data_IF_842811947745
#
_entry.id   IF_842811947745
#
_cell.length_a   1.000
_cell.length_b   1.000
_cell.length_c   1.000
_cell.angle_alpha   90.00
_cell.angle_beta   90.00
_cell.angle_gamma   90.00
#
_symmetry.space_group_name_H-M   'P 1'
#
loop_
_entity.id
_entity.type
_entity.pdbx_description
1 polymer ?
#
# COMPACT_ATOMS: atom_id res chain seq x y z
N UNK A 1 -3.91 6.26 -19.48
CA UNK A 1 -2.90 7.19 -19.50
C UNK A 1 -1.55 6.06 -19.68
N UNK A 2 -0.39 5.72 -20.76
CA UNK A 2 0.62 5.23 -20.35
C UNK A 2 1.50 6.06 -19.81
N UNK A 3 2.23 6.17 -18.51
CA UNK A 3 2.85 6.75 -17.56
C UNK A 3 4.07 6.04 -18.32
N UNK A 4 4.49 4.79 -17.97
CA UNK A 4 5.90 3.99 -18.02
C UNK A 4 5.56 2.62 -18.90
N UNK A 5 6.34 2.02 -19.47
CA UNK A 5 6.55 0.56 -19.93
C UNK A 5 7.73 0.58 -19.82
N UNK A 6 8.63 -0.51 -19.13
CA UNK A 6 9.73 -0.96 -19.59
C UNK A 6 10.46 -2.15 -18.76
N UNK A 7 11.11 -2.73 -19.43
CA UNK A 7 12.19 -4.30 -19.15
C UNK A 7 13.73 -3.68 -19.45
N UNK A 8 14.66 -4.23 -18.48
CA UNK A 8 15.67 -4.12 -18.29
C UNK A 8 16.38 -2.48 -17.00
N UNK A 9 15.75 -2.28 -16.61
CA UNK A 9 15.88 -0.99 -15.26
C UNK A 9 15.66 -1.89 -14.18
N UNK A 10 16.44 -0.60 -13.36
CA UNK A 10 16.24 -0.81 -11.87
C UNK A 10 16.11 -0.04 -11.31
N UNK A 11 15.65 1.58 -12.03
CA UNK A 11 14.58 2.26 -11.65
C UNK A 11 14.25 2.95 -12.73
N UNK A 12 13.29 3.99 -12.52
CA UNK A 12 12.47 4.60 -13.85
C UNK A 12 12.89 6.42 -13.94
N UNK A 13 13.78 6.55 -12.49
CA UNK A 13 14.07 7.82 -12.45
C UNK A 13 13.18 8.25 -11.78
N UNK A 14 12.80 9.68 -11.70
CA UNK A 14 11.97 10.52 -11.85
C UNK A 14 10.61 10.71 -12.89
N UNK A 15 9.75 10.32 -12.93
CA UNK A 15 8.24 10.98 -14.05
C UNK A 15 7.86 11.99 -13.36
N UNK A 16 7.26 12.63 -14.09
CA UNK A 16 6.50 13.93 -13.97
C UNK A 16 5.18 13.89 -14.99
N UNK A 17 4.28 14.12 -14.15
CA UNK A 17 2.82 14.08 -14.73
C UNK A 17 2.27 15.75 -14.08
N UNK A 18 2.26 16.06 -15.63
CA UNK A 18 1.49 17.15 -15.70
C UNK A 18 -0.26 17.06 -16.04
N UNK A 19 -0.62 16.30 -15.49
CA UNK A 19 -2.27 15.56 -15.77
C UNK A 19 -2.68 15.02 -14.22
N UNK A 20 -3.37 15.34 -13.64
CA UNK A 20 -4.08 15.13 -12.57
C UNK A 20 -4.78 13.81 -12.46
N UNK A 21 -4.32 12.40 -11.84
CA UNK A 21 -4.82 11.43 -12.09
C UNK A 21 -5.43 10.95 -10.76
N UNK A 22 -6.69 9.60 -10.67
CA UNK A 22 -7.02 9.56 -9.55
C UNK A 22 -6.63 8.14 -8.75
N UNK A 23 -6.07 6.94 -9.66
CA UNK A 23 -5.06 6.09 -9.49
C UNK A 23 -3.76 5.92 -10.12
N UNK A 24 -3.19 4.90 -9.99
CA UNK A 24 -1.77 4.52 -10.77
C UNK A 24 -2.32 2.61 -11.17
N UNK A 25 -2.79 2.33 -12.38
CA UNK A 25 -2.47 1.13 -12.42
C UNK A 25 -1.09 0.68 -12.96
N UNK A 26 -0.79 -0.85 -11.84
CA UNK A 26 0.95 -1.03 -11.66
C UNK A 26 0.74 -2.27 -11.94
N UNK A 27 1.08 -2.97 -13.23
CA UNK A 27 1.44 -4.01 -14.05
C UNK A 27 2.99 -4.33 -13.89
N UNK A 28 2.92 -5.64 -13.53
CA UNK A 28 4.38 -6.40 -13.27
C UNK A 28 4.06 -7.92 -13.67
N UNK A 29 5.13 -8.29 -14.83
CA UNK A 29 5.45 -9.39 -14.95
C UNK A 29 5.65 -10.60 -14.24
N UNK A 30 5.71 -10.04 -12.83
CA UNK A 30 6.18 -11.10 -11.62
C UNK A 30 5.19 -11.15 -10.63
N UNK A 31 4.45 -12.13 -10.16
CA UNK A 31 4.03 -12.98 -8.79
C UNK A 31 4.25 -11.98 -7.92
N UNK A 32 2.85 -11.62 -7.59
CA UNK A 32 3.28 -10.44 -6.01
C UNK A 32 3.57 -10.96 -5.17
N UNK A 33 3.52 -12.10 -4.65
CA UNK A 33 3.98 -13.00 -4.07
C UNK A 33 5.89 -12.79 -3.81
N UNK A 34 6.20 -12.39 -4.79
CA UNK A 34 7.81 -12.36 -5.12
C UNK A 34 8.27 -10.96 -5.32
N UNK A 35 7.22 -10.47 -5.35
CA UNK A 35 7.82 -8.37 -4.82
C UNK A 35 8.70 -8.39 -3.35
N UNK A 36 9.84 -8.08 -3.60
CA UNK A 36 10.61 -7.86 -2.69
C UNK A 36 11.62 -6.87 -2.12
N UNK A 37 12.05 -6.43 -3.41
CA UNK A 37 13.06 -4.90 -3.37
C UNK A 37 12.34 -3.95 -4.46
N UNK A 38 11.50 -4.01 -4.71
CA UNK A 38 10.74 -3.19 -5.50
C UNK A 38 9.81 -1.72 -4.73
N UNK A 39 10.35 -0.37 -4.89
CA UNK A 39 9.57 0.67 -4.18
C UNK A 39 9.14 1.35 -4.88
N UNK A 40 8.40 2.27 -4.04
CA UNK A 40 7.62 3.43 -5.01
C UNK A 40 8.01 4.61 -4.20
N UNK A 41 7.95 6.02 -4.47
CA UNK A 41 7.54 7.34 -4.20
C UNK A 41 7.03 7.87 -4.81
N UNK A 42 5.77 8.30 -4.38
CA UNK A 42 4.35 9.15 -5.21
C UNK A 42 5.29 10.87 -4.51
N UNK A 43 5.09 12.05 -4.73
CA UNK A 43 5.00 12.74 -4.32
C UNK A 43 4.25 13.75 -4.96
N UNK A 44 3.21 15.22 -4.50
CA UNK A 44 2.63 16.35 -5.41
C UNK A 44 3.53 17.28 -5.23
N UNK A 45 4.48 18.20 -6.06
CA UNK A 45 5.19 18.78 -5.94
C UNK A 45 4.61 20.40 -6.40
N UNK A 46 4.45 21.24 -5.07
CA UNK A 46 3.24 22.18 -5.70
C UNK A 46 4.09 23.70 -6.09
N UNK A 47 3.83 24.35 -6.94
CA UNK A 47 4.23 25.62 -7.40
C UNK A 47 4.77 26.58 -6.12
N UNK A 48 4.13 26.42 -5.06
CA UNK A 48 4.23 27.74 -3.96
C UNK A 48 5.48 26.53 -2.84
N UNK A 49 5.83 25.74 -2.99
CA UNK A 49 6.73 24.74 -2.47
C UNK A 49 6.16 24.12 -1.33
N UNK A 50 4.79 24.10 -1.23
CA UNK A 50 4.14 23.10 -0.39
C UNK A 50 3.66 21.84 -0.62
N UNK A 51 5.20 20.99 -0.62
CA UNK A 51 4.79 19.63 -1.27
C UNK A 51 4.18 18.64 -0.92
N UNK A 52 3.32 17.91 -1.14
CA UNK A 52 3.13 16.61 -0.18
C UNK A 52 3.64 15.51 -0.83
N UNK A 53 4.10 14.91 0.02
CA UNK A 53 4.25 13.42 0.26
C UNK A 53 2.89 12.45 0.21
N UNK A 54 2.59 11.97 -0.50
CA UNK A 54 1.89 10.65 -0.64
C UNK A 54 2.23 8.85 0.05
N UNK A 55 3.00 8.88 -0.49
CA UNK A 55 4.28 8.08 0.22
C UNK A 55 4.89 8.65 0.96
N UNK A 56 5.54 8.46 2.60
CA UNK A 56 5.83 9.19 3.11
C UNK A 56 7.56 8.79 2.92
N UNK A 57 8.75 9.36 2.55
CA UNK A 57 9.71 8.80 1.49
C UNK A 57 9.53 7.79 0.38
N UNK A 58 10.13 6.59 0.74
CA UNK A 58 10.31 5.68 -0.17
C UNK A 58 9.45 4.48 0.44
N UNK A 59 8.49 4.44 -0.10
CA UNK A 59 8.01 2.45 0.38
C UNK A 59 7.79 1.59 -0.29
N UNK A 60 7.84 0.36 -0.15
CA UNK A 60 8.20 -0.94 -0.68
C UNK A 60 6.67 -0.81 -1.53
N UNK A 61 6.73 -1.79 -3.09
CA UNK A 61 5.97 -1.17 -3.75
C UNK A 61 4.34 -2.20 -3.30
N UNK A 62 5.43 -3.88 -2.56
CA UNK A 62 4.02 -4.72 -2.41
C UNK A 62 3.17 -4.21 -1.18
N UNK A 63 3.86 -3.17 -0.69
CA UNK A 63 2.78 -2.68 1.15
C UNK A 63 2.05 -1.42 0.32
N UNK A 64 2.65 -0.69 -0.52
CA UNK A 64 1.42 0.24 -1.70
C UNK A 64 0.51 -0.27 -1.73
N UNK A 65 0.80 -1.36 -2.63
CA UNK A 65 -0.67 -2.05 -3.52
C UNK A 65 -1.49 -2.79 -2.82
N UNK A 66 -1.03 -3.25 -1.04
CA UNK A 66 -2.03 -3.64 -0.40
C UNK A 66 -2.86 -2.73 0.30
N UNK A 67 -2.01 -1.62 0.34
CA UNK A 67 -2.74 -0.25 1.28
C UNK A 67 -3.69 0.40 0.54
N UNK A 68 -3.68 -0.05 -0.84
CA UNK A 68 -4.46 0.67 -1.81
C UNK A 68 -5.59 -0.72 -2.06
N UNK A 69 -5.34 -1.47 -2.16
CA UNK A 69 -6.52 -2.34 -2.38
C UNK A 69 -7.73 -3.31 -1.89
N UNK A 70 -7.48 -3.37 -0.07
CA UNK A 70 -8.03 -4.06 0.63
C UNK A 70 -9.62 -3.36 0.03
N UNK A 71 -10.30 -4.18 0.35
CA UNK A 71 -11.80 -4.00 0.76
C UNK A 71 -12.49 -3.40 -0.42
N UNK A 72 -11.41 -3.38 -1.86
CA UNK A 72 -11.95 -2.59 -2.83
C UNK A 72 -11.74 -3.40 -4.11
N UNK A 73 -10.24 -3.11 -4.78
CA UNK A 73 -10.70 -3.77 -6.14
C UNK A 73 -8.71 -4.96 -5.45
N UNK A 74 -9.49 -6.15 -6.33
CA UNK A 74 -8.81 -7.59 -6.06
C UNK A 74 -7.43 -7.03 -6.76
N UNK A 75 -6.11 -7.26 -6.41
CA UNK A 75 -5.26 -7.95 -7.29
C UNK A 75 -5.46 -8.75 -8.15
N UNK A 76 -4.78 -8.68 -9.35
CA UNK A 76 -5.28 -9.37 -10.62
C UNK A 76 -4.06 -9.54 -11.45
N UNK A 77 -4.33 -10.48 -12.21
CA UNK A 77 -3.40 -10.70 -13.45
C UNK A 77 -4.19 -10.83 -14.91
N UNK A 78 -3.20 -11.24 -15.93
CA UNK A 78 -3.45 -11.43 -17.69
C UNK A 78 -2.06 -11.99 -17.82
N UNK A 79 -2.40 -13.17 -18.77
CA UNK A 79 -1.74 -13.99 -18.96
C UNK A 79 -1.46 -13.65 -20.79
N UNK A 80 -2.28 -12.92 -21.30
CA UNK A 80 -2.57 -12.18 -22.71
C UNK A 80 -1.53 -11.46 -22.49
N UNK A 81 -0.77 -10.41 -21.44
CA UNK A 81 -0.80 -8.97 -21.41
C UNK A 81 0.84 -9.62 -20.75
N UNK A 82 1.17 -10.93 -20.14
CA UNK A 82 2.75 -10.95 -20.04
C UNK A 82 2.16 -10.75 -18.23
N UNK A 83 1.37 -10.24 -17.47
CA UNK A 83 1.49 -9.17 -16.60
C UNK A 83 0.71 -10.51 -15.22
N UNK A 84 1.73 -10.85 -14.14
CA UNK A 84 1.36 -11.59 -13.10
C UNK A 84 1.26 -10.85 -12.03
N UNK A 85 1.16 -9.32 -11.51
CA UNK A 85 0.63 -8.51 -10.91
C UNK A 85 -0.06 -7.06 -11.88
N UNK A 86 -1.32 -7.43 -11.52
CA UNK A 86 -1.69 -5.96 -11.76
C UNK A 86 -2.87 -5.53 -10.70
N UNK A 87 -2.73 -4.41 -10.36
CA UNK A 87 -3.28 -3.78 -8.91
C UNK A 87 -3.58 -2.07 -9.55
N UNK A 88 -5.17 -2.02 -8.84
CA UNK A 88 -5.16 -0.28 -9.27
C UNK A 88 -4.95 0.29 -7.98
N UNK A 89 -4.20 1.34 -7.51
CA UNK A 89 -4.26 2.09 -6.49
C UNK A 89 -4.44 3.20 -6.37
N UNK A 90 -5.47 3.40 -5.76
CA UNK A 90 -6.16 4.88 -5.92
C UNK A 90 -5.03 5.99 -5.08
N UNK A 91 -4.72 6.99 -5.57
CA UNK A 91 -4.29 8.22 -4.80
C UNK A 91 -4.94 9.40 -4.55
N UNK A 92 -6.13 9.68 -4.43
CA UNK A 92 -7.24 10.66 -4.45
C UNK A 92 -8.58 9.80 -4.07
N UNK A 93 -9.14 10.13 -3.33
CA UNK A 93 -10.32 9.29 -2.96
C UNK A 93 -11.46 10.48 -3.66
N UNK A 94 -11.60 10.93 -4.13
CA UNK A 94 -13.00 11.23 -4.97
C UNK A 94 -11.82 12.32 -6.04
N UNK A 95 -12.16 11.61 -7.63
CA UNK A 95 -11.74 12.26 -8.60
C UNK A 95 -10.33 12.59 -8.76
N UNK A 96 -9.60 12.98 -9.83
CA UNK A 96 -8.32 13.02 -10.30
C UNK A 96 -7.40 14.05 -9.11
N UNK A 97 -6.51 13.92 -9.16
CA UNK A 97 -5.86 15.41 -8.07
C UNK A 97 -5.59 16.13 -8.77
N UNK A 98 -6.23 17.18 -7.87
CA UNK A 98 -6.28 18.82 -8.31
C UNK A 98 -4.97 19.41 -8.28
N UNK A 99 -4.55 19.37 -9.95
CA UNK A 99 -2.81 20.02 -9.91
C UNK A 99 -3.69 21.33 -10.08
N UNK A 100 -2.73 23.01 -9.60
CA UNK A 100 -2.41 24.17 -10.09
C UNK A 100 -1.42 24.52 -10.91
N UNK A 101 -1.39 25.42 -11.50
CA UNK A 101 -0.61 25.24 -12.79
C UNK A 101 0.77 25.41 -12.11
N UNK A 102 1.60 25.01 -12.70
CA UNK A 102 3.13 24.09 -12.64
C UNK A 102 3.22 23.16 -11.01
N UNK A 103 1.82 22.61 -11.09
CA UNK A 103 1.96 21.61 -10.12
C UNK A 103 2.19 20.21 -10.90
N UNK A 104 2.79 19.37 -10.29
CA UNK A 104 3.68 18.45 -11.09
C UNK A 104 2.95 16.62 -9.90
N UNK A 105 2.44 15.91 -10.29
CA UNK A 105 2.85 14.90 -9.80
C UNK A 105 4.29 13.93 -9.63
N UNK A 106 5.27 13.92 -9.04
CA UNK A 106 6.29 12.66 -9.42
C UNK A 106 6.14 11.59 -8.47
N UNK A 107 6.46 10.61 -9.35
CA UNK A 107 6.32 8.80 -9.27
C UNK A 107 7.60 8.68 -9.61
N UNK A 108 8.51 7.62 -8.70
CA UNK A 108 9.75 6.91 -8.70
C UNK A 108 9.61 5.57 -8.60
N UNK A 109 9.64 4.89 -9.22
CA UNK A 109 10.35 3.39 -9.10
C UNK A 109 11.44 3.11 -8.78
N UNK A 110 11.91 1.82 -7.94
CA UNK A 110 12.99 1.67 -7.88
C UNK A 110 13.19 0.20 -6.88
N UNK A 111 14.73 -0.05 -7.20
CA UNK A 111 14.68 -1.56 -6.45
C UNK A 111 14.06 -2.44 -7.60
N UNK A 112 13.42 -2.21 -8.85
CA UNK A 112 13.06 -3.44 -9.66
C UNK A 112 14.39 -4.37 -10.49
N UNK A 113 13.72 -5.97 -10.75
CA UNK A 113 14.15 -6.30 -11.54
C UNK A 113 14.37 -6.31 -12.83
N UNK A 114 15.74 -6.32 -13.28
CA UNK A 114 15.88 -5.74 -14.83
C UNK A 114 15.73 -6.83 -15.53
N UNK A 115 15.40 -8.11 -15.06
CA UNK A 115 14.67 -9.39 -15.87
C UNK A 115 12.75 -9.24 -15.91
N UNK A 116 12.15 -8.15 -15.04
CA UNK A 116 10.97 -8.10 -15.13
C UNK A 116 10.36 -6.95 -15.79
N UNK A 117 9.52 -6.89 -16.47
CA UNK A 117 8.35 -5.59 -17.54
C UNK A 117 7.58 -5.20 -15.90
N UNK A 118 7.62 -3.74 -15.82
CA UNK A 118 7.18 -3.20 -15.34
C UNK A 118 6.23 -2.16 -16.17
N UNK A 119 5.06 -2.17 -15.90
CA UNK A 119 3.94 -0.89 -16.55
C UNK A 119 3.47 -0.30 -15.75
N UNK A 120 2.75 1.23 -16.09
CA UNK A 120 2.40 1.95 -14.65
C UNK A 120 1.81 2.99 -16.05
N UNK A 121 0.63 3.03 -15.62
CA UNK A 121 -0.69 3.72 -16.15
C UNK A 121 -0.97 4.89 -15.28
N UNK A 122 -1.80 5.90 -15.20
CA UNK A 122 -2.48 6.78 -14.50
C UNK A 122 -4.06 6.73 -14.85
N UNK A 123 -5.19 6.54 -14.32
CA UNK A 123 -6.64 6.99 -14.74
C UNK A 123 -6.60 8.14 -14.50
N UNK A 124 -6.86 8.96 -15.35
CA UNK A 124 -7.74 10.26 -15.54
C UNK A 124 -8.92 10.04 -15.52
N UNK A 125 -9.93 11.42 -14.31
CA UNK A 125 -11.08 11.60 -14.28
C UNK A 125 -11.63 12.69 -14.93
N UNK A 126 -12.83 13.12 -14.57
CA UNK A 126 -13.47 14.35 -15.03
C UNK A 126 -13.76 15.50 -14.32
N UNK A 127 -13.61 14.73 -12.76
CA UNK A 127 -13.90 15.60 -11.40
C UNK A 127 -11.98 15.57 -10.94
N UNK A 128 -11.91 16.57 -10.05
CA UNK A 128 -10.47 16.65 -9.53
C UNK A 128 -10.95 17.31 -8.34
N UNK A 129 -10.48 16.53 -7.42
CA UNK A 129 -10.44 16.68 -6.01
C UNK A 129 -9.08 16.78 -5.36
N UNK A 130 -9.18 17.65 -3.93
CA UNK A 130 -7.95 18.01 -3.01
C UNK A 130 -8.13 16.74 -2.01
N UNK A 131 -8.74 16.08 -2.09
CA UNK A 131 -8.96 14.88 -0.76
C UNK A 131 -7.30 13.59 -1.60
N UNK A 132 -6.25 13.50 -0.71
CA UNK A 132 -5.39 12.45 -1.35
C UNK A 132 -5.26 11.24 -0.20
N UNK A 133 -5.16 10.60 -0.80
CA UNK A 133 -4.33 9.37 0.54
C UNK A 133 -3.08 9.64 0.81
N UNK A 134 -2.44 9.38 1.75
CA UNK A 134 -1.13 9.29 2.90
C UNK A 134 -0.84 8.43 3.10
N UNK A 135 0.15 7.81 3.26
CA UNK A 135 1.05 6.15 3.23
C UNK A 135 2.18 6.52 4.37
N UNK A 136 2.08 6.62 5.66
CA UNK A 136 3.04 6.11 6.78
C UNK A 136 3.70 4.78 6.96
N UNK A 137 4.91 4.64 7.20
CA UNK A 137 5.49 3.39 7.99
C UNK A 137 5.71 3.98 9.07
N UNK A 138 5.03 2.69 10.31
CA UNK A 138 5.89 2.60 11.67
C UNK A 138 6.29 1.10 11.46
N UNK A 139 7.87 0.97 12.63
CA UNK A 139 8.14 -0.49 12.82
C UNK A 139 8.28 -0.22 14.41
N UNK A 140 8.36 -1.69 14.53
CA UNK A 140 8.94 -2.23 15.69
C UNK A 140 10.05 -3.00 15.61
N UNK A 141 10.94 -3.10 16.71
CA UNK A 141 12.69 -3.18 16.23
C UNK A 141 12.75 -4.93 16.61
N UNK A 142 13.86 -5.50 16.42
CA UNK A 142 13.76 -6.99 16.42
C UNK A 142 13.85 -7.15 18.52
N UNK A 143 14.66 -6.02 18.85
CA UNK A 143 14.40 -5.88 20.09
C UNK A 143 13.35 -5.60 21.12
N UNK A 144 12.33 -4.96 20.31
CA UNK A 144 11.15 -4.08 21.06
C UNK A 144 10.16 -5.49 21.51
N UNK A 145 9.62 -5.54 22.35
CA UNK A 145 8.81 -7.03 23.00
C UNK A 145 7.45 -6.30 23.04
N UNK A 146 7.18 -4.77 23.41
CA UNK A 146 5.97 -4.48 23.52
C UNK A 146 5.95 -3.06 22.83
N UNK A 147 4.93 -2.83 21.87
CA UNK A 147 5.05 -1.33 21.24
C UNK A 147 3.97 -0.74 20.87
N UNK A 148 3.70 0.56 21.16
CA UNK A 148 2.36 1.23 21.41
C UNK A 148 2.20 2.09 19.50
N UNK A 149 1.61 1.82 19.01
CA UNK A 149 1.43 2.59 17.50
C UNK A 149 0.28 3.85 17.66
N UNK A 150 0.26 4.92 17.58
CA UNK A 150 -1.19 5.57 17.63
C UNK A 150 -1.74 5.40 16.07
N UNK A 151 -2.76 5.36 15.64
CA UNK A 151 -3.08 4.87 14.73
C UNK A 151 -4.70 5.62 14.16
N UNK A 152 -5.00 7.03 15.17
CA UNK A 152 -6.03 7.72 15.07
C UNK A 152 -6.33 8.48 13.82
N UNK A 153 -7.44 8.50 13.20
CA UNK A 153 -7.13 9.23 11.37
C UNK A 153 -6.62 8.17 10.37
N UNK A 154 -6.23 7.24 10.44
CA UNK A 154 -5.56 6.22 9.55
C UNK A 154 -6.87 5.13 9.68
N UNK A 155 -7.25 4.68 8.20
CA UNK A 155 -8.15 3.94 7.70
C UNK A 155 -7.62 2.52 7.68
N UNK A 156 -6.39 2.09 6.82
CA UNK A 156 -5.97 1.10 6.66
C UNK A 156 -4.58 0.61 7.66
N UNK A 157 -4.38 -0.56 7.61
CA UNK A 157 -3.03 -1.05 8.66
C UNK A 157 -2.60 -2.44 7.72
N UNK A 158 -1.60 -2.25 7.06
CA UNK A 158 -1.32 -3.32 6.51
C UNK A 158 0.13 -3.79 7.49
N UNK A 159 0.09 -5.13 7.86
CA UNK A 159 1.03 -5.83 9.37
C UNK A 159 1.38 -7.08 8.49
N UNK A 160 2.97 -6.36 9.08
CA UNK A 160 3.89 -7.90 8.87
C UNK A 160 3.36 -9.51 9.70
N UNK A 161 2.99 -10.41 8.64
CA UNK A 161 2.73 -11.47 9.12
C UNK A 161 4.27 -11.67 10.06
N UNK A 162 4.77 -11.83 11.23
CA UNK A 162 5.69 -12.49 11.77
C UNK A 162 5.07 -13.39 12.88
N UNK A 163 6.25 -14.39 12.93
CA UNK A 163 5.69 -15.39 14.15
C UNK A 163 5.92 -15.16 15.52
N UNK A 164 6.53 -14.57 15.24
CA UNK A 164 7.22 -13.10 16.54
C UNK A 164 5.98 -13.16 17.23
N UNK A 165 5.08 -11.98 16.78
CA UNK A 165 4.07 -11.70 17.43
C UNK A 165 3.17 -12.55 17.95
N UNK A 166 2.87 -12.32 19.25
CA UNK A 166 2.09 -12.80 20.37
C UNK A 166 0.50 -12.45 20.35
N UNK A 167 0.08 -11.01 20.42
CA UNK A 167 -0.73 -10.59 20.47
C UNK A 167 -0.76 -9.21 20.25
N UNK A 168 -1.83 -8.63 19.72
CA UNK A 168 -2.24 -7.29 18.96
C UNK A 168 -3.78 -6.84 19.71
N UNK A 169 -3.07 -5.65 20.25
CA UNK A 169 -4.44 -4.77 20.72
C UNK A 169 -4.66 -3.52 20.53
N UNK A 170 -6.80 -3.23 20.31
CA UNK A 170 -6.64 -2.37 19.69
C UNK A 170 -7.28 -1.41 20.64
N UNK A 171 -6.98 -0.51 21.01
CA UNK A 171 -7.49 0.57 21.55
C UNK A 171 -8.65 1.44 20.70
N UNK A 172 -9.82 1.23 21.23
CA UNK A 172 -10.88 2.01 20.42
C UNK A 172 -11.10 3.76 20.90
N UNK A 173 -11.72 4.33 20.37
CA UNK A 173 -12.55 5.61 20.48
C UNK A 173 -13.24 5.54 22.00
N UNK A 174 -13.95 4.77 21.53
CA UNK A 174 -14.54 4.62 23.39
C UNK A 174 -14.07 4.19 24.96
N UNK A 175 -12.49 3.65 24.42
CA UNK A 175 -11.36 3.70 25.27
C UNK A 175 -11.24 2.37 25.77
N UNK A 176 -12.26 1.43 25.06
CA UNK A 176 -11.88 -0.20 25.68
C UNK A 176 -11.36 -0.72 24.53
N UNK A 177 -10.01 -1.80 25.22
CA UNK A 177 -9.09 -2.33 24.71
C UNK A 177 -9.73 -4.15 24.44
N UNK A 178 -9.67 -4.30 23.23
CA UNK A 178 -10.01 -5.64 22.53
C UNK A 178 -9.16 -6.25 22.37
N UNK A 179 -8.37 -7.52 22.32
CA UNK A 179 -7.20 -8.45 22.45
C UNK A 179 -7.66 -9.33 21.33
N UNK A 180 -6.61 -9.04 20.28
CA UNK A 180 -6.94 -10.72 18.94
C UNK A 180 -5.82 -11.18 19.33
N UNK A 181 -5.80 -12.05 18.58
CA UNK A 181 -4.65 -13.17 17.64
C UNK A 181 -4.65 -12.86 16.54
N UNK A 182 -3.80 -13.39 15.88
CA UNK A 182 -3.59 -12.90 14.73
C UNK A 182 -4.40 -14.29 13.82
N UNK A 183 -4.65 -15.01 14.10
CA UNK A 183 -6.17 -15.87 13.57
C UNK A 183 -7.08 -14.96 13.35
N UNK A 184 -7.99 -14.30 14.32
CA UNK A 184 -8.89 -13.36 14.37
C UNK A 184 -8.71 -12.59 13.80
N UNK A 185 -7.65 -11.97 13.58
CA UNK A 185 -7.59 -10.98 12.97
C UNK A 185 -7.60 -10.86 11.34
N UNK A 186 -6.98 -12.38 10.87
CA UNK A 186 -7.10 -12.75 9.44
C UNK A 186 -8.58 -13.30 9.00
N UNK A 187 -9.15 -14.41 10.45
CA UNK A 187 -10.24 -14.04 9.37
C UNK A 187 -11.15 -12.87 9.38
N UNK A 188 -11.09 -11.87 10.69
CA UNK A 188 -12.18 -10.83 10.00
C UNK A 188 -11.19 -9.80 8.75
N UNK A 189 -10.04 -9.73 8.10
CA UNK A 189 -9.57 -9.18 7.30
C UNK A 189 -9.90 -10.00 5.38
N UNK A 190 -10.02 -11.34 5.73
CA UNK A 190 -10.64 -12.17 4.74
C UNK A 190 -12.70 -12.18 4.40
N UNK A 191 -12.99 -11.70 5.55
CA UNK A 191 -14.56 -11.34 5.86
C UNK A 191 -14.87 -10.52 5.26
N UNK A 192 -14.05 -9.17 4.90
CA UNK A 192 -13.92 -8.05 4.64
C UNK A 192 -13.81 -8.18 3.15
N UNK A 193 -12.45 -8.67 2.73
CA UNK A 193 -11.95 -9.19 1.06
C UNK A 193 -11.80 -10.20 1.05
N UNK A 194 -12.86 -10.93 0.83
CA UNK A 194 -12.65 -12.94 0.49
C UNK A 194 -12.21 -12.67 -0.57
N UNK A 195 -11.94 -11.83 -1.55
CA UNK A 195 -11.39 -11.99 -3.00
C UNK A 195 -9.85 -11.41 -3.27
N UNK A 196 -8.85 -11.24 -2.47
CA UNK A 196 -8.04 -10.46 -2.27
C UNK A 196 -6.83 -10.88 -3.32
N UNK A 197 -6.71 -11.50 -3.83
CA UNK A 197 -5.86 -11.99 -5.34
C UNK A 197 -5.93 -13.09 -6.49
N UNK A 198 -6.44 -12.72 -7.34
CA UNK A 198 -6.13 -13.83 -8.32
C UNK A 198 -5.25 -13.93 -9.27
N UNK A 199 -4.96 -15.04 -9.16
CA UNK A 199 -3.31 -15.41 -9.64
C UNK A 199 -3.41 -15.58 -10.18
N UNK A 200 -2.44 -15.69 -11.78
CA UNK A 200 -1.92 -16.72 -13.11
C UNK A 200 -2.32 -17.66 -13.52
N UNK A 201 -2.00 -18.47 -12.63
CA UNK A 201 -2.67 -19.68 -12.98
C UNK A 201 -4.01 -20.12 -12.32
N UNK A 202 -4.97 -18.49 -11.88
CA UNK A 202 -6.51 -19.22 -11.92
C UNK A 202 -6.38 -19.54 -10.33
N UNK A 203 -5.90 -19.52 -9.82
CA UNK A 203 -6.25 -19.40 -8.05
C UNK A 203 -6.81 -18.15 -7.68
N UNK A 204 -7.84 -18.46 -6.74
CA UNK A 204 -8.63 -17.03 -6.26
C UNK A 204 -7.69 -17.09 -4.49
N UNK A 205 -7.41 -16.70 -4.05
CA UNK A 205 -6.49 -16.30 -2.62
C UNK A 205 -7.62 -14.97 -2.20
N UNK A 206 -8.21 -15.60 -0.67
CA UNK A 206 -8.97 -14.50 0.52
C UNK A 206 -7.31 -13.93 1.37
N UNK A 207 -6.26 -13.90 1.29
CA UNK A 207 -5.19 -13.57 1.99
C UNK A 207 -4.00 -13.51 1.51
N UNK A 208 -2.73 -12.88 2.19
CA UNK A 208 -1.29 -12.60 1.28
C UNK A 208 -0.56 -13.52 2.43
N UNK A 209 0.55 -14.06 1.94
CA UNK A 209 1.40 -14.80 2.72
C UNK A 209 2.11 -14.37 4.08
N UNK A 210 2.52 -12.99 3.86
CA UNK A 210 3.04 -12.47 4.43
C UNK A 210 2.35 -11.52 5.38
N UNK A 211 1.52 -10.65 4.74
CA UNK A 211 1.12 -9.30 5.26
C UNK A 211 -0.65 -9.84 5.73
N UNK A 212 -0.99 -8.85 6.40
CA UNK A 212 -2.55 -9.03 6.82
C UNK A 212 -3.00 -7.52 6.68
N UNK A 213 -3.69 -7.17 6.05
CA UNK A 213 -4.86 -6.14 5.57
C UNK A 213 -5.52 -6.20 6.78
N UNK A 214 -5.80 -4.54 7.33
CA UNK A 214 -6.89 -4.38 8.50
C UNK A 214 -7.55 -3.12 8.65
N UNK A 215 -9.02 -2.70 8.37
CA UNK A 215 -9.47 -1.82 9.31
C UNK A 215 -9.32 -1.48 10.08
N UNK A 216 -9.35 0.38 10.19
CA UNK A 216 -8.51 0.60 11.47
C UNK A 216 -10.36 1.94 12.15
N UNK A 217 -11.31 1.35 11.89
CA UNK A 217 -12.45 1.77 11.61
C UNK A 217 -12.44 2.28 13.27
N UNK A 218 -12.35 3.48 13.77
CA UNK A 218 -12.68 3.53 15.23
C UNK A 218 -11.25 3.46 16.40
N UNK A 219 -10.22 3.11 15.67
CA UNK A 219 -9.05 2.69 16.15
C UNK A 219 -8.16 3.74 16.31
N UNK A 220 -8.08 3.76 17.55
CA UNK A 220 -6.78 5.35 18.33
C UNK A 220 -5.27 4.65 18.26
N UNK A 221 -5.27 3.02 18.86
CA UNK A 221 -3.98 2.56 19.21
C UNK A 221 -3.91 1.18 19.13
N UNK A 222 -2.89 0.59 17.84
CA UNK A 222 -2.53 -0.91 18.37
C UNK A 222 -1.52 -0.55 18.79
N UNK A 223 -1.49 -1.66 19.81
CA UNK A 223 -0.23 -2.01 20.56
C UNK A 223 0.08 -3.70 20.14
N UNK A 224 1.24 -3.62 19.53
CA UNK A 224 1.96 -5.24 19.34
C UNK A 224 2.83 -6.17 20.45
N UNK A 225 2.28 -6.85 21.00
CA UNK A 225 3.66 -7.78 22.08
C UNK A 225 3.91 -8.79 21.17
N UNK A 226 5.81 -9.18 20.95
CA UNK A 226 6.04 -9.74 20.03
C UNK A 226 7.28 -10.36 21.45
N UNK A 227 7.89 -11.96 20.80
CA UNK A 227 9.18 -12.39 21.31
C UNK A 227 10.25 -11.45 21.12
N UNK A 228 11.08 -11.35 21.65
CA UNK A 228 12.48 -10.71 21.35
C UNK A 228 12.71 -11.56 20.11
N UNK A 229 13.16 -10.70 18.77
CA UNK A 229 13.04 -11.57 17.43
C UNK A 229 14.34 -11.39 16.86
N UNK A 230 14.52 -11.93 15.60
CA UNK A 230 15.26 -11.36 14.38
C UNK A 230 14.91 -10.29 13.48
N UNK A 231 13.31 -10.09 13.24
CA UNK A 231 12.33 -9.45 12.61
C UNK A 231 12.11 -8.34 13.28
N UNK A 232 12.00 -7.01 12.35
CA UNK A 232 11.49 -5.88 12.20
C UNK A 232 10.05 -6.17 11.87
N UNK A 233 9.06 -5.89 12.45
CA UNK A 233 7.76 -5.47 12.19
C UNK A 233 7.76 -4.40 11.80
N UNK A 234 6.86 -4.48 10.13
CA UNK A 234 6.76 -3.12 9.74
C UNK A 234 4.83 -2.82 9.95
N UNK A 235 4.44 -1.85 9.63
CA UNK A 235 3.10 -1.58 9.97
C UNK A 235 3.14 -0.12 8.88
N UNK A 236 2.16 -0.68 7.55
CA UNK A 236 2.38 0.61 6.79
C UNK A 236 0.25 1.15 7.01
N UNK A 237 0.75 2.23 7.35
CA UNK A 237 -0.71 2.91 7.70
C UNK A 237 -1.35 3.81 6.50
N UNK A 238 -2.73 4.27 6.37
CA UNK A 238 -3.20 4.66 4.52
C UNK A 238 -4.17 5.61 5.84
N UNK A 239 -3.90 6.59 5.38
CA UNK A 239 -5.35 7.61 5.81
C UNK A 239 -5.66 8.61 4.68
N UNK A 240 -6.57 9.72 4.98
CA UNK A 240 -7.00 10.18 4.05
C UNK A 240 -7.02 11.55 4.79
N UNK A 241 -6.60 12.77 3.54
CA UNK A 241 -6.08 13.52 4.10
C UNK A 241 -7.14 14.67 3.39
#
# INVERSE_FOLDING_TARGET
MEIYKGTGKTTTGTILLTKGISAFVIGISRAFEDLTTETIRVEIERANGSNFEITKGTMSLADFILATTYGEDAVTSSTSRGLETIAVCEISAHGAVHLFEKDVIKVTLAGLKSDQTYVLNGIEEPETGTDIYSFERKSMAPDDTNKDFTVAGFDILVLDKSSDIEEINYTFENGRTVKYTMFELEALSSSIDPVAYVQSTGNVASTFGKKIQLPLIAVNNVNIRKVQGKEVVSLILRNKL
#
